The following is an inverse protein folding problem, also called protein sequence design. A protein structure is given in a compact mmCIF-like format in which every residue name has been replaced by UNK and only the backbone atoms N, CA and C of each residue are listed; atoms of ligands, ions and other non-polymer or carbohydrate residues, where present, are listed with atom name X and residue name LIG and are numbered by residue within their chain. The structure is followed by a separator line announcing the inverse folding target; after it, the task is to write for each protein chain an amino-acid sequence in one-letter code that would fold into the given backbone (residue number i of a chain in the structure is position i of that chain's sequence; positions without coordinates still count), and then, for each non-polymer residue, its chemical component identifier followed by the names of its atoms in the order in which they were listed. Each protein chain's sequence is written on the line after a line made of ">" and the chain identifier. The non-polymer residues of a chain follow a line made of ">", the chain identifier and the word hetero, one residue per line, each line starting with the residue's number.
data_IF_572215705656
#
_entry.id   IF_572215705656
#
_cell.length_a   1.000
_cell.length_b   1.000
_cell.length_c   1.000
_cell.angle_alpha   90.00
_cell.angle_beta   90.00
_cell.angle_gamma   90.00
#
_symmetry.space_group_name_H-M   'P 1'
#
loop_
_entity.id
_entity.type
_entity.pdbx_description
1 polymer ?
#
# COMPACT_ATOMS: atom_id res chain seq x y z
N UNK A 1 11.02 -3.93 -10.37
CA UNK A 1 9.39 -4.74 -10.64
C UNK A 1 9.46 -6.30 -9.29
N UNK A 2 10.27 -6.81 -9.56
CA UNK A 2 10.04 -7.93 -8.38
C UNK A 2 9.81 -7.76 -7.34
N UNK A 3 10.48 -6.72 -6.53
CA UNK A 3 10.49 -6.37 -4.95
C UNK A 3 9.31 -5.38 -4.59
N UNK A 4 8.73 -4.89 -6.05
CA UNK A 4 7.32 -3.84 -5.33
C UNK A 4 6.17 -5.21 -5.64
N UNK A 5 6.43 -6.43 -6.24
CA UNK A 5 5.42 -6.92 -6.35
C UNK A 5 5.35 -7.82 -4.97
N UNK A 6 6.38 -8.20 -4.84
CA UNK A 6 6.70 -9.03 -3.07
C UNK A 6 6.01 -7.99 -2.28
N UNK A 7 6.58 -6.53 -2.07
CA UNK A 7 5.78 -5.27 -1.17
C UNK A 7 4.42 -5.58 -1.29
N UNK A 8 3.96 -5.25 -2.11
CA UNK A 8 2.49 -5.44 -2.56
C UNK A 8 1.45 -6.72 -2.12
N UNK A 9 1.87 -7.91 -2.23
CA UNK A 9 1.80 -8.88 -1.34
C UNK A 9 1.89 -8.76 -0.08
N UNK A 10 3.11 -8.60 0.50
CA UNK A 10 2.92 -8.40 1.76
C UNK A 10 1.85 -7.25 2.10
N UNK A 11 1.75 -5.91 1.61
CA UNK A 11 0.51 -4.77 2.10
C UNK A 11 -0.80 -5.89 2.25
N UNK A 12 -0.97 -6.51 0.90
CA UNK A 12 -2.61 -7.12 0.81
C UNK A 12 -2.46 -8.20 1.77
N UNK A 13 -1.63 -8.99 2.31
CA UNK A 13 -1.80 -10.05 3.31
C UNK A 13 -1.74 -9.12 4.47
N UNK A 14 -1.36 -7.80 4.58
CA UNK A 14 -1.50 -7.14 5.62
C UNK A 14 -3.11 -6.21 6.10
N UNK A 15 -3.75 -5.73 4.73
CA UNK A 15 -4.86 -5.86 4.09
C UNK A 15 -6.14 -6.62 4.65
N UNK A 16 -5.61 -8.15 3.85
CA UNK A 16 -6.57 -9.33 4.64
C UNK A 16 -6.76 -9.38 6.06
N UNK A 17 -5.43 -9.57 6.56
CA UNK A 17 -5.50 -9.84 7.75
C UNK A 17 -6.24 -8.53 9.24
N UNK A 18 -6.31 -7.35 8.67
CA UNK A 18 -7.11 -6.07 9.29
C UNK A 18 -8.76 -6.19 8.87
N UNK A 19 -9.19 -6.48 7.97
CA UNK A 19 -10.28 -6.94 7.97
C UNK A 19 -10.95 -8.22 8.38
N UNK A 20 -9.75 -8.96 9.16
CA UNK A 20 -10.44 -10.61 9.08
C UNK A 20 -10.79 -10.23 11.06
N UNK A 21 -10.69 -8.70 11.54
CA UNK A 21 -11.18 -9.05 13.11
C UNK A 21 -10.21 -9.83 14.35
N UNK A 22 -8.94 -9.95 14.09
CA UNK A 22 -8.23 -10.07 15.22
C UNK A 22 -6.92 -8.66 15.55
N UNK A 23 -6.89 -8.47 16.77
CA UNK A 23 -6.00 -7.01 17.40
C UNK A 23 -4.75 -7.58 16.64
N UNK A 24 -4.42 -7.08 15.63
CA UNK A 24 -2.77 -6.88 15.01
C UNK A 24 -2.08 -6.83 16.10
N UNK A 25 -1.28 -7.97 16.45
CA UNK A 25 -0.49 -8.15 17.23
C UNK A 25 0.61 -7.03 17.57
N UNK A 26 1.79 -7.65 17.96
CA UNK A 26 3.11 -6.91 17.66
C UNK A 26 3.67 -6.29 16.32
N UNK A 27 2.69 -7.00 15.28
CA UNK A 27 2.96 -7.35 13.68
C UNK A 27 2.40 -6.05 13.49
N UNK A 28 1.50 -6.03 14.14
CA UNK A 28 1.16 -4.11 13.04
C UNK A 28 1.83 -2.81 12.80
N UNK A 29 2.69 -3.00 13.30
CA UNK A 29 4.33 -2.38 13.41
C UNK A 29 4.42 -2.57 11.97
N UNK A 30 4.75 -4.30 11.30
CA UNK A 30 5.50 -4.18 10.39
C UNK A 30 4.29 -3.91 9.05
N UNK A 31 3.16 -4.39 9.46
CA UNK A 31 2.10 -3.67 8.32
C UNK A 31 2.69 -2.09 8.12
N UNK A 32 2.33 -1.26 9.36
CA UNK A 32 2.89 0.19 8.83
C UNK A 32 3.81 0.85 8.46
N UNK A 33 4.87 0.18 8.55
CA UNK A 33 6.15 0.07 7.65
C UNK A 33 6.05 -0.49 5.78
N UNK A 34 5.61 -1.82 5.90
CA UNK A 34 4.53 -1.93 4.75
C UNK A 34 3.97 -0.65 3.88
N UNK A 35 2.98 -0.71 4.73
CA UNK A 35 2.04 0.62 4.15
C UNK A 35 2.20 1.91 3.43
N UNK A 36 3.57 1.99 4.27
CA UNK A 36 4.23 3.31 4.33
C UNK A 36 5.27 3.16 2.81
N UNK A 37 5.89 1.98 2.66
CA UNK A 37 6.91 1.39 1.55
C UNK A 37 6.13 1.79 0.09
N UNK A 38 5.02 1.37 0.28
CA UNK A 38 4.62 1.24 -0.77
C UNK A 38 3.65 2.64 -1.49
N UNK A 39 3.43 3.49 -0.23
CA UNK A 39 3.14 4.87 -0.70
C UNK A 39 4.19 5.89 -1.07
N UNK A 40 5.30 5.16 -0.55
CA UNK A 40 6.89 5.87 -1.23
C UNK A 40 7.15 5.29 -2.81
N UNK A 41 7.04 4.35 -3.23
CA UNK A 41 6.63 4.30 -4.48
C UNK A 41 5.87 4.98 -5.33
N UNK A 42 4.91 5.74 -5.03
CA UNK A 42 3.95 6.96 -5.72
C UNK A 42 3.88 8.14 -4.96
N UNK A 43 5.01 8.35 -3.86
CA UNK A 43 5.62 9.53 -3.54
C UNK A 43 6.51 10.01 -4.59
N UNK A 44 6.44 11.68 -4.18
CA UNK A 44 7.20 12.55 -4.81
C UNK A 44 8.47 12.28 -4.60
N UNK A 45 9.60 12.57 -5.29
CA UNK A 45 11.11 12.46 -4.44
C UNK A 45 11.41 12.90 -3.45
N UNK A 46 10.81 14.68 -3.68
CA UNK A 46 11.16 15.85 -2.46
C UNK A 46 9.73 16.16 -1.73
N UNK A 47 9.28 15.39 -0.74
CA UNK A 47 7.56 15.79 -0.54
C UNK A 47 7.86 17.39 -0.32
N UNK A 48 6.84 18.06 -0.23
CA UNK A 48 6.46 19.20 0.95
C UNK A 48 6.98 18.94 2.35
N UNK A 49 7.01 19.73 2.65
CA UNK A 49 7.11 19.72 4.39
C UNK A 49 5.64 19.19 4.93
N UNK A 50 5.76 18.54 6.02
CA UNK A 50 4.31 18.07 6.63
C UNK A 50 4.15 19.31 7.40
N UNK A 51 2.45 19.03 7.34
CA UNK A 51 1.77 20.07 8.02
C UNK A 51 1.24 21.51 7.12
N UNK A 52 1.99 21.60 5.84
CA UNK A 52 1.65 22.19 4.43
C UNK A 52 0.34 21.83 3.73
N UNK A 53 -0.25 22.55 3.23
CA UNK A 53 -1.73 22.67 2.37
C UNK A 53 -1.13 21.72 0.81
N UNK A 54 0.30 21.60 0.41
CA UNK A 54 1.00 21.36 -0.48
C UNK A 54 1.40 19.91 -0.18
N UNK A 55 1.82 19.04 1.09
CA UNK A 55 1.98 18.02 1.79
C UNK A 55 0.74 17.03 1.45
N UNK A 56 -0.81 17.80 1.64
CA UNK A 56 -1.51 17.21 1.35
C UNK A 56 -2.34 16.76 0.69
N UNK A 57 -2.18 18.22 -0.28
CA UNK A 57 -2.00 17.76 -1.91
C UNK A 57 -1.21 16.56 -2.24
N UNK A 58 0.04 16.52 -2.16
CA UNK A 58 0.74 15.32 -2.59
C UNK A 58 0.21 14.08 -2.03
N UNK A 59 0.02 13.49 -0.99
CA UNK A 59 -0.48 12.98 -0.08
C UNK A 59 -1.71 12.09 -1.08
N UNK A 60 -2.87 13.04 -1.34
CA UNK A 60 -4.25 12.94 -1.87
C UNK A 60 -3.84 11.98 -3.44
N UNK A 61 -2.41 12.94 -4.31
CA UNK A 61 -1.92 12.95 -5.40
C UNK A 61 -1.77 11.26 -5.42
N UNK A 62 -0.89 11.16 -4.53
CA UNK A 62 -0.09 9.90 -4.41
C UNK A 62 -0.62 8.79 -4.00
N UNK A 63 -1.96 8.90 -3.57
CA UNK A 63 -3.11 8.14 -3.39
C UNK A 63 -4.09 7.09 -4.67
N UNK A 64 -4.15 8.59 -5.66
CA UNK A 64 -4.54 8.70 -6.61
C UNK A 64 -3.80 7.52 -7.81
N UNK A 65 -2.46 7.85 -7.79
CA UNK A 65 -1.78 7.32 -8.61
C UNK A 65 -1.71 5.85 -8.43
N UNK A 66 -1.82 5.61 -6.81
CA UNK A 66 -1.62 4.00 -6.57
C UNK A 66 -2.60 2.93 -6.92
N UNK A 67 -4.18 3.62 -6.81
CA UNK A 67 -5.29 3.93 -7.01
C UNK A 67 -5.76 3.25 -9.06
N UNK A 68 -4.89 4.41 -9.46
CA UNK A 68 -4.70 4.25 -10.88
C UNK A 68 -4.32 3.06 -11.30
N UNK A 69 -2.63 2.81 -10.27
CA UNK A 69 -2.22 1.83 -11.11
C UNK A 69 -2.79 0.27 -10.63
N UNK A 70 -3.14 0.00 -10.04
CA UNK A 70 -4.44 -0.65 -9.23
C UNK A 70 -5.33 -0.98 -10.52
N UNK A 71 -6.00 -0.08 -10.89
CA UNK A 71 -7.36 -0.66 -11.51
C UNK A 71 -6.24 -0.85 -13.09
N UNK A 72 -5.10 -0.29 -13.79
CA UNK A 72 -4.55 -0.86 -14.58
C UNK A 72 -4.00 -1.75 -14.49
N UNK A 73 -3.64 -2.64 -13.51
CA UNK A 73 -3.13 -4.04 -13.24
C UNK A 73 -4.49 -4.93 -12.59
N UNK A 74 -5.46 -4.67 -13.28
CA UNK A 74 -6.87 -5.03 -12.42
C UNK A 74 -6.60 -6.91 -12.16
N UNK A 75 -6.36 -7.61 -13.26
CA UNK A 75 -5.58 -9.08 -13.31
C UNK A 75 -4.82 -9.73 -11.82
N UNK A 76 -3.85 -8.58 -12.63
CA UNK A 76 -2.54 -8.97 -11.29
C UNK A 76 -3.09 -8.50 -9.76
N UNK A 77 -3.82 -7.31 -9.41
CA UNK A 77 -4.32 -6.61 -8.35
C UNK A 77 -4.80 -8.36 -7.53
N UNK A 78 -6.24 -8.73 -8.54
CA UNK A 78 -6.63 -9.79 -7.84
C UNK A 78 -5.84 -11.01 -7.89
N UNK A 79 -4.85 -11.45 -8.69
CA UNK A 79 -4.23 -12.48 -8.05
C UNK A 79 -3.52 -11.83 -6.67
N UNK A 80 -2.97 -11.20 -6.71
CA UNK A 80 -2.24 -11.06 -5.56
C UNK A 80 -2.98 -10.91 -4.17
N UNK A 81 -3.99 -10.41 -4.40
CA UNK A 81 -5.28 -10.27 -3.01
C UNK A 81 -5.97 -11.87 -2.77
N UNK A 82 -6.10 -12.87 -4.00
CA UNK A 82 -6.15 -13.92 -3.44
C UNK A 82 -5.12 -15.02 -3.05
N UNK A 83 -3.59 -14.22 -3.62
CA UNK A 83 -2.85 -15.36 -2.58
C UNK A 83 -2.59 -14.43 -0.97
N UNK A 84 -3.01 -13.44 -1.13
CA UNK A 84 -2.80 -13.10 0.28
C UNK A 84 -3.80 -13.21 1.41
N UNK A 85 -5.24 -14.10 0.73
CA UNK A 85 -6.43 -14.30 1.38
C UNK A 85 -5.54 -16.27 1.51
N UNK A 86 -5.25 -16.94 0.89
CA UNK A 86 -4.79 -18.16 0.73
C UNK A 86 -5.39 -18.90 -0.25
N UNK A 87 -6.06 -18.18 -1.13
CA UNK A 87 -6.85 -18.99 -2.49
C UNK A 87 -6.10 -19.77 -3.64
#
# INVERSE_FOLDING_TARGET
>A
MGDFLALLLAYYTCDAAAQGQQPLSHDRFACVETYEAVKDWFAPLDPSPMGTPEYGAERIATYRAFTAWEAANAELVAQLRAEARGE
#
